data_IF_373615048474
#
_entry.id   IF_373615048474
#
_cell.length_a   1.000
_cell.length_b   1.000
_cell.length_c   1.000
_cell.angle_alpha   90.00
_cell.angle_beta   90.00
_cell.angle_gamma   90.00
#
_symmetry.space_group_name_H-M   'P 1'
#
loop_
_entity.id
_entity.type
_entity.pdbx_description
1 polymer ?
#
# COMPACT_ATOMS: atom_id res chain seq x y z
N UNK A 1 -16.03 -12.85 -11.79
CA UNK A 1 -16.68 -11.71 -11.74
C UNK A 1 -15.96 -11.07 -11.91
N UNK A 2 -17.07 -9.89 -12.52
CA UNK A 2 -16.22 -8.84 -13.73
C UNK A 2 -15.35 -7.68 -13.07
N UNK A 3 -14.14 -7.69 -13.27
CA UNK A 3 -13.05 -6.04 -12.92
C UNK A 3 -13.41 -5.80 -14.29
N UNK A 4 -14.61 -5.00 -14.65
CA UNK A 4 -14.83 -3.64 -15.63
C UNK A 4 -14.74 -1.78 -15.23
N UNK A 5 -13.66 -1.74 -15.43
CA UNK A 5 -12.80 -0.83 -14.85
C UNK A 5 -11.85 -0.42 -15.66
N UNK A 6 -11.32 -0.46 -16.54
CA UNK A 6 -9.86 -0.17 -17.67
C UNK A 6 -10.55 1.01 -17.86
N UNK A 7 -9.54 1.80 -17.89
CA UNK A 7 -9.06 3.20 -18.35
C UNK A 7 -7.24 2.94 -18.03
N UNK A 8 -6.80 1.79 -19.21
CA UNK A 8 -5.64 2.56 -19.67
C UNK A 8 -4.14 2.19 -18.91
N UNK A 9 -4.46 1.94 -17.66
CA UNK A 9 -3.20 1.40 -16.47
C UNK A 9 -3.83 0.46 -15.57
N UNK A 10 -4.55 0.01 -15.63
CA UNK A 10 -5.00 -1.13 -14.69
C UNK A 10 -4.00 -2.80 -15.19
N UNK A 11 -3.28 -2.95 -16.01
CA UNK A 11 -1.98 -4.43 -16.32
C UNK A 11 -0.85 -3.97 -15.18
N UNK A 12 -0.63 -2.85 -15.62
CA UNK A 12 1.05 -2.32 -15.32
C UNK A 12 0.75 -1.89 -13.38
N UNK A 13 -0.63 -1.39 -13.16
CA UNK A 13 -1.00 -0.89 -11.96
C UNK A 13 -0.84 -1.67 -11.11
N UNK A 14 -1.22 -3.00 -11.41
CA UNK A 14 -1.75 -4.96 -10.36
C UNK A 14 -0.67 -5.16 -10.12
N UNK A 15 0.65 -5.50 -10.63
CA UNK A 15 1.89 -5.85 -10.68
C UNK A 15 2.60 -5.28 -9.82
N UNK A 16 3.04 -3.29 -10.18
CA UNK A 16 3.26 -2.63 -9.35
C UNK A 16 2.42 -2.37 -7.64
N UNK A 17 1.08 -2.75 -8.12
CA UNK A 17 0.06 -2.63 -6.45
C UNK A 17 1.12 -4.02 -5.49
N UNK A 18 0.80 -4.90 -6.24
CA UNK A 18 1.34 -5.83 -5.57
C UNK A 18 2.66 -6.44 -5.14
N UNK A 19 3.37 -5.64 -5.86
CA UNK A 19 4.75 -5.69 -5.64
C UNK A 19 5.06 -4.64 -4.15
N UNK A 20 4.13 -3.56 -4.19
CA UNK A 20 3.67 -2.27 -3.33
C UNK A 20 3.74 -2.82 -2.24
N UNK A 21 2.71 -3.16 -2.07
CA UNK A 21 1.80 -4.05 -1.08
C UNK A 21 2.83 -5.16 -0.59
N UNK A 22 3.67 -5.78 -1.01
CA UNK A 22 4.51 -7.37 -0.68
C UNK A 22 5.53 -6.21 0.01
N UNK A 23 5.97 -5.01 -0.40
CA UNK A 23 6.80 -4.27 0.26
C UNK A 23 6.68 -3.83 1.62
N UNK A 24 5.70 -2.97 1.77
CA UNK A 24 4.89 -2.86 2.67
C UNK A 24 4.58 -3.85 3.95
N UNK A 25 3.96 -5.17 3.49
CA UNK A 25 3.48 -6.32 3.97
C UNK A 25 5.26 -6.83 4.93
N UNK A 26 6.34 -7.41 3.81
CA UNK A 26 7.25 -7.72 4.07
C UNK A 26 8.17 -6.84 5.08
N UNK A 27 7.83 -5.64 5.09
CA UNK A 27 9.20 -4.45 6.02
C UNK A 27 8.48 -4.48 6.83
N UNK A 28 8.98 -4.91 8.68
CA UNK A 28 8.55 -4.09 9.53
C UNK A 28 8.49 -2.87 10.37
N UNK A 29 9.83 -2.36 9.42
CA UNK A 29 10.28 -0.73 10.05
C UNK A 29 9.66 -0.04 8.71
N UNK A 30 8.82 -0.26 8.46
CA UNK A 30 9.07 0.43 6.94
C UNK A 30 8.50 2.02 6.57
N UNK A 31 7.71 1.95 8.36
CA UNK A 31 7.14 3.44 8.53
C UNK A 31 8.25 4.38 8.69
N UNK A 32 9.29 3.64 9.64
CA UNK A 32 10.36 4.62 10.02
C UNK A 32 11.62 4.92 8.96
N UNK A 33 11.08 3.76 7.79
CA UNK A 33 12.31 3.75 6.63
C UNK A 33 11.85 4.81 5.82
N UNK A 34 10.91 5.26 5.83
CA UNK A 34 10.03 6.05 4.71
C UNK A 34 10.34 7.84 5.15
N UNK A 35 10.07 7.42 6.73
CA UNK A 35 10.39 8.93 7.62
C UNK A 35 11.69 9.37 7.44
N UNK A 36 13.03 8.51 7.98
CA UNK A 36 14.31 8.52 7.68
C UNK A 36 14.61 8.60 6.31
N UNK A 37 13.96 8.70 5.11
CA UNK A 37 14.22 8.70 3.35
C UNK A 37 14.14 9.72 3.05
N UNK A 38 14.83 10.25 2.14
CA UNK A 38 15.16 11.75 1.17
C UNK A 38 13.43 12.05 1.34
N UNK A 39 13.41 13.72 1.23
CA UNK A 39 12.11 14.28 1.42
C UNK A 39 11.35 13.90 0.21
N UNK A 40 12.01 13.84 -0.81
CA UNK A 40 10.95 13.30 -2.10
C UNK A 40 10.52 11.93 -2.59
N UNK A 41 11.29 10.69 -2.02
CA UNK A 41 11.09 9.86 -1.63
C UNK A 41 9.45 9.62 -0.83
N UNK A 42 9.88 10.05 0.78
CA UNK A 42 8.80 10.35 1.69
C UNK A 42 7.75 11.03 1.35
N UNK A 43 7.57 12.38 0.06
CA UNK A 43 6.59 12.72 -0.19
C UNK A 43 6.19 11.77 -1.39
N UNK A 44 6.49 11.38 -2.22
CA UNK A 44 6.35 10.43 -3.37
C UNK A 44 5.36 9.37 -2.56
N UNK A 45 5.56 8.74 -1.68
CA UNK A 45 5.30 7.45 -0.65
C UNK A 45 4.33 8.04 -0.10
N UNK A 46 4.19 8.72 0.71
CA UNK A 46 3.17 9.50 1.48
C UNK A 46 1.76 9.98 0.27
N UNK A 47 1.89 10.54 -0.45
CA UNK A 47 1.03 11.21 -1.88
C UNK A 47 0.38 9.57 -1.85
N UNK A 48 1.21 9.06 -2.85
CA UNK A 48 0.74 7.62 -3.33
C UNK A 48 0.01 6.33 -2.23
N UNK A 49 0.20 6.48 -1.00
CA UNK A 49 -0.23 5.58 -0.08
C UNK A 49 -1.73 6.30 0.37
N UNK A 50 -1.72 7.72 0.39
CA UNK A 50 -3.06 8.62 0.49
C UNK A 50 -3.94 8.10 -0.14
N UNK A 51 -3.60 8.38 -1.87
CA UNK A 51 -4.32 8.54 -2.82
C UNK A 51 -5.03 6.64 -2.68
N UNK A 52 -4.15 5.63 -2.30
CA UNK A 52 -4.32 4.17 -2.17
C UNK A 52 -5.67 4.05 -1.01
N UNK A 53 -5.65 4.61 -0.04
CA UNK A 53 -6.46 4.31 1.30
C UNK A 53 -7.40 5.68 1.37
N UNK A 54 -7.33 6.30 -0.04
CA UNK A 54 -8.96 6.84 -0.29
C UNK A 54 -10.07 6.47 -0.97
N UNK A 55 -8.89 5.35 -2.03
CA UNK A 55 -9.99 4.38 -2.84
C UNK A 55 -10.38 3.36 -1.82
N UNK A 56 -11.91 3.39 -1.31
CA UNK A 56 -12.64 2.02 -0.81
C UNK A 56 -12.51 0.60 -1.36
N UNK A 57 -12.12 0.16 -2.78
CA UNK A 57 -12.16 -0.91 -3.68
C UNK A 57 -10.89 -1.04 -3.65
N UNK A 58 -10.03 -0.41 -2.99
CA UNK A 58 -8.46 -0.95 -3.15
C UNK A 58 -8.61 -1.24 -1.31
N UNK A 59 -9.29 -0.83 -0.33
CA UNK A 59 -9.34 -1.23 1.04
C UNK A 59 -10.01 -2.48 1.12
N UNK A 60 -11.00 -2.76 0.29
CA UNK A 60 -11.91 -3.98 -0.07
C UNK A 60 -11.02 -5.21 -0.20
N UNK A 61 -10.02 -5.22 -1.50
CA UNK A 61 -9.14 -5.78 -2.47
C UNK A 61 -7.85 -6.16 -1.68
N UNK A 62 -7.79 -5.13 -0.32
CA UNK A 62 -6.00 -5.46 0.56
C UNK A 62 -6.01 -6.83 0.57
N UNK A 63 -6.97 -7.80 1.19
CA UNK A 63 -7.05 -8.69 1.87
C UNK A 63 -6.61 -9.87 0.64
N UNK A 64 -7.15 -9.77 -0.72
CA UNK A 64 -6.93 -10.22 -1.67
C UNK A 64 -4.95 -10.60 -1.70
N UNK A 65 -4.36 -8.89 -2.04
CA UNK A 65 -3.03 -8.95 -2.42
C UNK A 65 -2.51 -9.89 -1.49
N UNK A 66 -2.93 -10.57 -0.24
CA UNK A 66 -2.34 -11.48 0.55
C UNK A 66 -1.85 -12.86 0.13
N UNK A 67 -1.51 -13.58 0.12
CA UNK A 67 -1.69 -14.99 0.22
C UNK A 67 -2.48 -15.83 1.13
N UNK A 68 -3.38 -16.67 0.82
CA UNK A 68 -5.09 -17.46 1.21
C UNK A 68 -4.84 -18.24 2.26
N UNK A 69 -3.49 -18.26 3.08
CA UNK A 69 -3.10 -19.26 4.07
C UNK A 69 -3.52 -18.42 5.61
N UNK A 70 -3.88 -19.15 6.49
CA UNK A 70 -4.06 -18.14 7.30
C UNK A 70 -2.78 -17.55 8.47
N UNK A 71 -1.70 -18.01 8.04
CA UNK A 71 -0.89 -17.20 8.43
C UNK A 71 -0.23 -15.79 7.95
N UNK A 72 -0.29 -15.83 6.60
CA UNK A 72 -0.61 -14.47 5.76
C UNK A 72 -1.26 -13.53 5.84
N UNK A 73 -3.03 -14.22 5.79
CA UNK A 73 -3.82 -13.40 6.53
C UNK A 73 -3.88 -12.66 7.87
N UNK A 74 -3.56 -13.07 8.62
CA UNK A 74 -3.12 -12.56 9.92
C UNK A 74 -1.95 -11.43 10.03
N UNK A 75 -1.88 -10.83 8.86
CA UNK A 75 -0.80 -10.10 8.71
C UNK A 75 -1.56 -9.03 8.19
N UNK A 76 -2.77 -8.83 7.33
CA UNK A 76 -4.01 -8.34 6.79
C UNK A 76 -3.88 -6.35 8.18
N UNK A 77 -3.84 -6.65 9.42
CA UNK A 77 -3.99 -5.63 10.10
C UNK A 77 -2.52 -4.90 10.63
N UNK A 78 -1.67 -5.32 10.30
CA UNK A 78 -0.18 -4.73 10.73
C UNK A 78 0.16 -4.11 9.27
N UNK A 79 -0.50 -4.73 8.03
CA UNK A 79 -0.31 -4.09 6.97
C UNK A 79 -0.84 -2.79 6.83
N UNK A 80 -2.35 -3.29 7.28
CA UNK A 80 -2.87 -1.75 7.53
C UNK A 80 -2.65 -0.49 8.29
N UNK A 81 -2.05 -1.06 9.47
CA UNK A 81 -1.52 -0.25 10.23
C UNK A 81 -0.35 0.73 9.90
N UNK A 82 0.75 -0.19 9.04
CA UNK A 82 1.62 -0.08 8.07
C UNK A 82 1.34 1.34 7.45
N UNK A 83 -0.15 1.14 6.34
CA UNK A 83 -0.17 1.67 5.29
C UNK A 83 -0.30 3.10 5.91
N UNK A 84 -1.26 2.87 7.22
CA UNK A 84 -2.08 4.27 8.00
C UNK A 84 -0.72 5.22 8.53
N UNK A 85 0.35 4.56 9.22
CA UNK A 85 1.75 4.83 9.89
C UNK A 85 2.28 5.57 8.43
N UNK A 86 2.47 5.43 7.16
CA UNK A 86 3.20 6.24 6.15
C UNK A 86 2.13 7.45 5.82
N UNK A 87 0.70 6.82 5.92
CA UNK A 87 -0.57 7.91 5.40
C UNK A 87 -0.32 9.64 6.76
N UNK A 88 0.37 8.85 7.67
CA UNK A 88 -0.22 10.29 8.81
C UNK A 88 1.71 10.77 8.91
N UNK A 89 2.15 10.61 8.03
CA UNK A 89 3.90 10.91 7.98
C UNK A 89 4.04 12.58 7.87
N UNK A 90 4.71 13.12 8.60
CA UNK A 90 5.04 14.67 8.65
C UNK A 90 5.74 15.13 6.70
N UNK A 91 5.49 15.38 5.82
CA UNK A 91 5.93 15.77 4.80
C UNK A 91 5.82 17.89 4.54
N UNK A 92 6.95 17.99 3.94
CA UNK A 92 7.43 20.12 3.51
C UNK A 92 6.00 19.37 2.27
N UNK A 93 5.92 20.62 2.10
CA UNK A 93 4.66 20.84 1.28
C UNK A 93 5.49 22.21 0.34
#
# INVERSE_FOLDING_TARGET
MAFSGRGELGFYASHDLEDFVGVIDGQEKIVAEVDAGPAGLREYVFKSVRDLLRNSSFLEALAGHLPGDSASQRRLPGLRNKLRGIADLIVAY
#
